data_IF_491155960692
#
_entry.id   IF_491155960692
#
_cell.length_a   1.000
_cell.length_b   1.000
_cell.length_c   1.000
_cell.angle_alpha   90.00
_cell.angle_beta   90.00
_cell.angle_gamma   90.00
#
_symmetry.space_group_name_H-M   'P 1'
#
loop_
_entity.id
_entity.type
_entity.pdbx_description
1 polymer ?
#
# COMPACT_ATOMS: atom_id res chain seq x y z
N UNK A 1 1.43 -63.22 -10.35
CA UNK A 1 0.25 -61.95 -11.03
C UNK A 1 -0.44 -61.57 -9.37
N UNK A 2 -0.84 -61.99 -8.68
CA UNK A 2 -1.61 -61.67 -7.62
C UNK A 2 -0.33 -60.81 -6.41
N UNK A 3 0.51 -60.14 -6.67
CA UNK A 3 1.59 -59.46 -5.82
C UNK A 3 1.57 -58.40 -6.54
N UNK A 4 1.43 -58.64 -7.86
CA UNK A 4 1.37 -56.70 -8.96
C UNK A 4 -0.12 -56.17 -8.23
N UNK A 5 -0.94 -56.23 -8.68
CA UNK A 5 -2.26 -56.22 -8.13
C UNK A 5 -1.99 -55.48 -6.97
N UNK A 6 -1.78 -56.06 -6.02
CA UNK A 6 -1.36 -55.09 -4.41
C UNK A 6 -0.24 -53.94 -4.76
N UNK A 7 0.46 -53.83 -5.28
CA UNK A 7 1.59 -52.67 -5.30
C UNK A 7 0.68 -51.84 -6.35
N UNK A 8 0.47 -52.14 -7.34
CA UNK A 8 -0.90 -50.86 -8.09
C UNK A 8 -2.16 -50.39 -7.00
N UNK A 9 -2.68 -51.47 -6.10
CA UNK A 9 -3.53 -50.64 -4.98
C UNK A 9 -2.92 -49.70 -4.21
N UNK A 10 -1.62 -49.97 -3.86
CA UNK A 10 -0.88 -49.04 -2.67
C UNK A 10 -0.17 -47.84 -3.38
N UNK A 11 0.00 -47.69 -4.32
CA UNK A 11 0.38 -46.77 -5.34
C UNK A 11 -0.95 -45.98 -5.64
N UNK A 12 -2.12 -45.99 -5.69
CA UNK A 12 -3.07 -45.34 -6.18
C UNK A 12 -3.96 -44.61 -4.64
N UNK A 13 -3.59 -45.74 -3.68
CA UNK A 13 -3.75 -44.81 -2.54
C UNK A 13 -2.79 -43.91 -1.74
N UNK A 14 -1.45 -43.87 -2.60
CA UNK A 14 -0.63 -42.75 -1.51
C UNK A 14 -1.23 -41.72 -2.33
N UNK A 15 -1.34 -41.81 -3.59
CA UNK A 15 -1.77 -40.64 -4.89
C UNK A 15 -3.21 -39.83 -4.27
N UNK A 16 -3.73 -40.25 -3.61
CA UNK A 16 -5.12 -39.65 -3.12
C UNK A 16 -4.89 -39.06 -1.52
N UNK A 17 -3.98 -39.77 -1.39
CA UNK A 17 -3.18 -38.95 0.07
C UNK A 17 -2.55 -37.65 -0.30
N UNK A 18 -1.87 -37.64 -0.96
CA UNK A 18 -1.10 -36.15 -1.51
C UNK A 18 -1.96 -35.39 -1.97
N UNK A 19 -3.00 -35.14 -2.33
CA UNK A 19 -4.14 -34.45 -2.86
C UNK A 19 -4.97 -33.89 -1.57
N UNK A 20 -5.12 -34.80 -0.88
CA UNK A 20 -5.90 -34.41 0.33
C UNK A 20 -5.29 -33.56 1.34
N UNK A 21 -3.60 -33.01 1.17
CA UNK A 21 -3.28 -32.13 2.12
C UNK A 21 -3.22 -30.97 1.42
N UNK A 22 -3.80 -30.55 0.32
CA UNK A 22 -3.86 -29.53 -0.51
C UNK A 22 -5.31 -28.62 -0.46
N UNK A 23 -5.37 -28.62 1.04
CA UNK A 23 -6.11 -27.38 1.84
C UNK A 23 -5.88 -26.22 1.60
N UNK A 24 -6.13 -25.50 0.63
CA UNK A 24 -5.88 -24.12 0.39
C UNK A 24 -6.78 -23.06 1.03
N UNK A 25 -5.63 -22.67 2.72
CA UNK A 25 -6.66 -21.79 3.46
C UNK A 25 -6.76 -20.81 3.04
N UNK A 26 -7.90 -20.17 2.80
CA UNK A 26 -8.46 -18.93 2.33
C UNK A 26 -8.19 -18.09 3.44
N UNK A 27 -7.18 -17.46 4.01
CA UNK A 27 -7.64 -16.87 5.44
C UNK A 27 -8.32 -15.65 5.10
N UNK A 28 -9.65 -15.56 6.17
CA UNK A 28 -10.01 -13.88 5.66
C UNK A 28 -9.48 -12.54 5.20
N UNK A 29 -9.75 -11.97 4.56
CA UNK A 29 -9.26 -10.80 4.23
C UNK A 29 -9.34 -9.53 5.24
N UNK A 30 -8.44 -9.55 6.31
CA UNK A 30 -9.06 -8.27 7.01
C UNK A 30 -8.19 -7.25 6.17
N UNK A 31 -8.76 -6.23 6.10
CA UNK A 31 -9.00 -5.04 5.88
C UNK A 31 -9.43 -3.85 6.49
N UNK A 32 -8.03 -3.03 7.08
CA UNK A 32 -8.04 -1.73 7.59
C UNK A 32 -7.92 -0.57 6.77
N UNK A 33 -8.62 0.31 7.13
CA UNK A 33 -8.29 1.55 6.62
C UNK A 33 -8.09 2.62 7.35
N UNK A 34 -6.91 3.40 7.35
CA UNK A 34 -6.68 4.54 8.16
C UNK A 34 -6.60 6.18 7.34
N UNK A 35 -7.25 6.97 7.98
CA UNK A 35 -7.05 8.49 7.42
C UNK A 35 -6.40 9.16 8.00
N UNK A 36 -5.96 9.99 7.92
CA UNK A 36 -5.02 11.14 8.63
C UNK A 36 -5.24 12.10 7.90
N UNK A 37 -4.76 13.52 8.54
CA UNK A 37 -4.25 15.06 7.95
C UNK A 37 -2.85 15.20 8.49
N UNK A 38 -2.04 15.64 7.53
CA UNK A 38 -0.82 16.19 7.69
C UNK A 38 -0.97 17.55 7.17
N UNK A 39 -0.40 18.25 8.23
CA UNK A 39 0.07 20.15 7.77
C UNK A 39 1.57 20.02 6.83
N UNK A 40 1.28 19.93 5.35
CA UNK A 40 2.66 20.12 4.77
C UNK A 40 3.04 21.61 4.70
N UNK A 41 4.53 21.98 4.74
CA UNK A 41 4.77 23.58 4.63
C UNK A 41 6.07 23.25 3.49
N UNK A 42 6.89 24.48 3.44
CA UNK A 42 8.37 24.34 2.73
C UNK A 42 9.00 23.59 3.39
N UNK A 43 8.72 22.61 4.27
CA UNK A 43 9.96 21.32 4.27
C UNK A 43 9.65 20.26 4.18
N UNK A 44 10.28 19.26 3.83
CA UNK A 44 9.70 18.31 3.46
C UNK A 44 9.17 17.22 4.71
N UNK A 45 7.90 16.87 4.70
CA UNK A 45 7.13 16.63 6.26
C UNK A 45 6.86 14.93 5.34
N UNK A 46 6.46 14.28 6.43
CA UNK A 46 6.40 12.66 6.11
C UNK A 46 4.69 12.44 6.34
N UNK A 47 4.05 11.95 5.34
CA UNK A 47 2.79 11.55 4.99
C UNK A 47 2.62 10.62 4.95
N UNK A 48 1.36 9.75 5.86
CA UNK A 48 1.42 10.36 7.11
C UNK A 48 2.57 10.53 7.98
N UNK A 49 2.64 11.37 9.55
CA UNK A 49 3.74 11.26 10.27
C UNK A 49 4.25 9.30 10.92
N UNK A 50 3.25 8.66 10.94
CA UNK A 50 3.28 7.57 11.60
C UNK A 50 2.38 6.48 10.34
N UNK A 51 2.69 5.37 9.60
CA UNK A 51 2.21 4.41 8.66
C UNK A 51 1.15 3.82 9.37
N UNK A 52 0.39 3.56 9.16
CA UNK A 52 -0.57 2.39 9.20
C UNK A 52 0.46 0.96 9.34
N UNK A 53 0.76 0.11 10.01
CA UNK A 53 0.99 -0.48 10.17
C UNK A 53 0.83 -1.90 9.27
N UNK A 54 1.60 -2.74 8.28
CA UNK A 54 1.42 -3.28 7.24
C UNK A 54 0.59 -2.74 6.04
N UNK A 55 0.10 -1.59 5.99
CA UNK A 55 -0.48 -0.74 4.42
C UNK A 55 0.49 -1.50 3.22
N UNK A 56 -0.83 -1.39 2.10
CA UNK A 56 -0.29 -1.89 1.17
C UNK A 56 -0.54 -1.07 0.18
N UNK A 57 -1.30 0.10 0.25
CA UNK A 57 -1.52 1.21 -0.51
C UNK A 57 -1.82 2.56 0.43
N UNK A 58 -1.94 3.62 -0.88
CA UNK A 58 -1.78 5.01 0.66
C UNK A 58 -2.55 5.73 -0.93
N UNK A 59 -3.87 6.40 -0.41
CA UNK A 59 -3.85 7.73 -1.67
C UNK A 59 -3.80 8.83 -0.47
N UNK A 60 -2.96 10.08 -1.43
CA UNK A 60 -2.95 11.56 -0.73
C UNK A 60 -3.67 12.70 -1.86
N UNK A 61 -4.81 13.53 -0.91
CA UNK A 61 -5.22 14.53 -1.63
C UNK A 61 -4.89 15.47 -0.74
N UNK A 62 -4.52 16.64 -1.76
CA UNK A 62 -4.47 17.99 -1.72
C UNK A 62 -5.83 18.87 -1.38
N UNK A 63 -6.02 18.72 -0.12
CA UNK A 63 -7.10 19.61 -0.05
C UNK A 63 -7.39 20.84 -0.25
N UNK A 64 -6.26 21.90 -0.61
CA UNK A 64 -6.07 23.31 -0.96
C UNK A 64 -5.56 23.61 -2.26
N UNK A 65 -5.79 22.67 -3.03
CA UNK A 65 -5.79 22.07 -4.28
C UNK A 65 -5.57 23.50 -5.39
N UNK A 66 -6.81 24.17 -4.85
CA UNK A 66 -7.07 25.63 -5.43
C UNK A 66 -6.13 26.84 -5.57
N UNK A 67 -5.26 26.68 -4.35
CA UNK A 67 -4.42 27.76 -4.04
C UNK A 67 -2.80 27.21 -3.84
N UNK A 68 -2.55 25.98 -3.72
CA UNK A 68 -1.26 26.05 -3.26
C UNK A 68 -1.25 24.13 -4.06
N UNK A 69 -0.39 23.93 -4.55
CA UNK A 69 0.39 23.58 -5.08
C UNK A 69 1.28 22.22 -4.18
N UNK A 70 1.27 20.86 -4.14
CA UNK A 70 2.32 19.70 -3.12
C UNK A 70 2.97 19.02 -3.99
N UNK A 71 4.22 19.12 -3.41
CA UNK A 71 4.73 18.34 -4.42
C UNK A 71 5.33 16.90 -3.58
N UNK A 72 5.32 15.44 -4.18
CA UNK A 72 5.45 14.49 -3.11
C UNK A 72 7.03 13.64 -3.73
N UNK A 73 7.63 13.36 -2.44
CA UNK A 73 8.42 12.55 -3.03
C UNK A 73 9.41 11.66 -1.62
N UNK A 74 10.40 11.24 -1.71
CA UNK A 74 10.99 11.01 -0.69
C UNK A 74 11.99 12.26 0.44
N UNK A 75 12.71 11.86 1.09
CA UNK A 75 13.19 13.11 2.43
C UNK A 75 13.69 13.98 1.59
N UNK A 76 14.30 14.31 0.46
CA UNK A 76 15.10 15.07 -0.26
C UNK A 76 14.31 15.70 -1.40
N UNK A 77 12.64 15.91 -1.46
CA UNK A 77 11.68 16.26 -2.12
C UNK A 77 11.86 17.66 -2.02
N UNK A 78 12.19 18.62 -3.08
CA UNK A 78 11.90 19.66 -3.43
C UNK A 78 10.59 19.96 -4.65
N UNK A 79 10.32 21.14 -5.09
CA UNK A 79 9.15 22.05 -5.63
C UNK A 79 9.41 21.57 -6.88
N UNK A 80 11.17 21.43 -7.34
CA UNK A 80 11.62 21.01 -8.81
C UNK A 80 12.01 19.51 -9.07
N UNK A 81 11.90 18.97 -8.14
CA UNK A 81 11.94 17.29 -8.37
C UNK A 81 10.59 16.62 -7.77
N UNK A 82 9.58 16.98 -7.35
CA UNK A 82 8.79 16.39 -6.62
C UNK A 82 7.47 16.28 -7.53
N UNK A 83 6.63 14.97 -7.11
CA UNK A 83 5.48 14.86 -8.15
C UNK A 83 4.30 15.76 -7.94
N UNK A 84 3.90 17.02 -8.83
CA UNK A 84 3.12 17.90 -8.17
C UNK A 84 1.56 17.49 -8.08
N UNK A 85 0.92 17.98 -7.16
CA UNK A 85 -0.76 17.40 -6.97
C UNK A 85 -0.90 18.71 -6.82
N UNK A 86 -1.75 19.15 -8.32
CA UNK A 86 -2.59 20.41 -8.15
C UNK A 86 -3.82 20.32 -8.60
N UNK A 87 -4.49 21.54 -8.40
CA UNK A 87 -5.87 21.80 -8.51
C UNK A 87 -6.57 20.99 -9.83
N UNK A 88 -5.78 20.33 -11.15
CA UNK A 88 -5.64 19.44 -11.99
C UNK A 88 -6.18 18.40 -11.50
N UNK A 89 -5.41 17.52 -10.68
CA UNK A 89 -4.75 16.50 -10.67
C UNK A 89 -4.45 16.32 -8.44
N UNK A 90 -5.52 16.41 -7.79
CA UNK A 90 -5.39 16.64 -6.69
C UNK A 90 -5.34 15.98 -5.79
N UNK A 91 -5.14 13.92 -6.38
CA UNK A 91 -4.99 13.24 -5.65
C UNK A 91 -4.24 11.80 -6.35
N UNK A 92 -3.05 11.23 -5.49
CA UNK A 92 -2.35 10.32 -6.33
C UNK A 92 -2.23 9.02 -5.34
N UNK A 93 -2.79 8.10 -5.58
CA UNK A 93 -2.54 6.47 -5.15
C UNK A 93 -1.39 5.83 -5.67
N UNK A 94 -0.74 5.38 -4.59
CA UNK A 94 0.39 4.64 -4.70
C UNK A 94 0.24 3.48 -3.81
N UNK A 95 1.07 2.57 -4.39
CA UNK A 95 1.04 1.04 -3.80
C UNK A 95 2.43 0.76 -3.16
N UNK A 96 2.41 1.23 -2.11
CA UNK A 96 3.69 1.24 -1.11
C UNK A 96 3.24 0.71 0.50
N UNK A 97 4.30 -0.39 0.87
CA UNK A 97 3.82 -0.99 2.26
C UNK A 97 4.37 0.22 3.36
N UNK A 98 4.47 -0.13 4.86
CA UNK A 98 4.54 0.52 5.74
C UNK A 98 5.81 1.18 5.60
N UNK A 99 7.43 0.57 5.44
CA UNK A 99 8.68 0.23 5.34
C UNK A 99 9.23 1.88 4.26
N UNK A 100 8.01 1.98 3.39
CA UNK A 100 8.00 3.38 2.72
C UNK A 100 7.51 4.81 2.87
N UNK A 101 8.26 5.50 3.25
CA UNK A 101 8.25 6.70 3.99
C UNK A 101 8.45 7.84 2.51
N UNK A 102 6.61 8.31 2.29
CA UNK A 102 6.61 9.43 1.40
C UNK A 102 6.47 10.79 2.36
N UNK A 103 6.91 12.21 1.71
CA UNK A 103 7.03 13.06 1.71
C UNK A 103 6.75 14.09 0.91
N UNK A 104 6.05 14.85 1.57
CA UNK A 104 5.67 16.18 0.41
C UNK A 104 6.42 17.37 1.28
N UNK A 105 6.18 18.10 0.42
CA UNK A 105 6.23 20.05 0.52
C UNK A 105 5.47 20.77 -0.08
N UNK A 106 5.27 22.14 0.41
CA UNK A 106 4.22 23.01 -0.27
C UNK A 106 4.87 24.33 -0.86
N UNK A 107 4.68 24.35 -2.25
CA UNK A 107 5.29 25.47 -2.61
C UNK A 107 5.10 26.93 -2.18
N UNK A 108 4.36 26.68 -1.50
CA UNK A 108 4.24 28.40 -0.35
C UNK A 108 3.89 28.23 1.06
N UNK A 109 2.73 28.40 1.29
CA UNK A 109 2.41 28.71 2.95
C UNK A 109 1.69 27.04 3.32
N UNK A 110 1.57 26.89 4.58
CA UNK A 110 1.22 25.82 5.21
C UNK A 110 -0.27 25.30 4.54
N UNK A 111 -0.32 23.74 3.95
CA UNK A 111 -1.23 23.06 3.46
C UNK A 111 -1.64 21.98 4.35
N UNK A 112 -2.86 21.59 4.29
CA UNK A 112 -3.62 19.94 4.50
C UNK A 112 -3.84 19.52 3.97
N UNK A 113 -3.01 17.99 3.97
CA UNK A 113 -2.83 17.19 2.95
C UNK A 113 -3.87 16.27 3.72
N UNK A 114 -5.01 15.33 3.03
CA UNK A 114 -5.02 13.82 3.58
C UNK A 114 -4.24 12.88 2.89
N UNK A 115 -4.64 11.68 3.69
CA UNK A 115 -3.99 10.50 3.28
C UNK A 115 -5.21 9.59 3.52
N UNK A 116 -5.12 8.46 2.99
CA UNK A 116 -6.29 7.07 3.16
C UNK A 116 -5.13 6.15 3.02
N UNK A 117 -4.54 4.96 3.85
CA UNK A 117 -4.26 4.07 3.88
C UNK A 117 -5.12 2.97 4.11
N UNK A 118 -4.85 1.83 3.07
CA UNK A 118 -5.69 0.62 3.23
C UNK A 118 -4.05 -0.60 3.63
N UNK A 119 -5.03 -1.84 3.98
CA UNK A 119 -4.17 -2.92 4.75
C UNK A 119 -4.83 -4.35 3.98
#
# INVERSE_FOLDING_TARGET
MRKIKAAIWFLLLSQTLLYADQVVRIAPLTISVKSNTTTVTGTATAIPATALKGRESIAIYNVDNSTETIYIGDSTVTTANGFPLTSSAPVISIDADDSVIIYAISDGTSVNVRSLEIK
#
